data_IF_093190909636
#
_entry.id   IF_093190909636
#
_cell.length_a   1.000
_cell.length_b   1.000
_cell.length_c   1.000
_cell.angle_alpha   90.00
_cell.angle_beta   90.00
_cell.angle_gamma   90.00
#
_symmetry.space_group_name_H-M   'P 1'
#
loop_
_entity.id
_entity.type
_entity.pdbx_description
1 polymer ?
#
# COMPACT_ATOMS: atom_id res chain seq x y z
N UNK A 1 -7.87 -15.89 -7.80
CA UNK A 1 -6.82 -17.04 -8.47
C UNK A 1 -6.16 -16.35 -9.84
N UNK A 2 -5.42 -15.92 -10.20
CA UNK A 2 -4.91 -15.78 -11.73
C UNK A 2 -4.67 -16.92 -12.85
N UNK A 3 -5.46 -16.52 -13.23
CA UNK A 3 -5.31 -17.54 -14.63
C UNK A 3 -3.80 -16.93 -15.74
N UNK A 4 -2.83 -18.01 -15.55
CA UNK A 4 -1.64 -17.63 -16.08
C UNK A 4 -1.98 -19.30 -17.07
N UNK A 5 -1.55 -19.57 -18.17
CA UNK A 5 -1.32 -20.29 -19.19
C UNK A 5 -0.49 -21.22 -18.99
N UNK A 6 -0.57 -22.60 -18.82
CA UNK A 6 0.31 -23.73 -18.10
C UNK A 6 1.66 -23.80 -18.95
N UNK A 7 1.42 -23.57 -19.85
CA UNK A 7 2.88 -23.35 -21.33
C UNK A 7 3.44 -22.81 -20.92
N UNK A 8 2.70 -21.19 -20.37
CA UNK A 8 4.04 -19.96 -20.47
C UNK A 8 4.42 -19.70 -18.77
N UNK A 9 3.66 -20.53 -18.14
CA UNK A 9 4.09 -20.80 -16.94
C UNK A 9 5.61 -22.05 -16.84
N UNK A 10 5.50 -22.87 -17.47
CA UNK A 10 5.78 -24.10 -17.54
C UNK A 10 7.69 -23.61 -18.50
N UNK A 11 7.11 -22.69 -19.29
CA UNK A 11 8.33 -22.30 -20.16
C UNK A 11 9.00 -20.83 -19.36
N UNK A 12 8.52 -20.64 -18.55
CA UNK A 12 8.77 -19.58 -17.49
C UNK A 12 10.13 -20.60 -16.60
N UNK A 13 9.56 -21.84 -16.37
CA UNK A 13 10.16 -22.36 -15.19
C UNK A 13 11.34 -22.89 -15.63
N UNK A 14 11.33 -23.33 -16.91
CA UNK A 14 12.23 -23.84 -17.13
C UNK A 14 13.65 -23.06 -17.78
N UNK A 15 13.22 -21.72 -17.98
CA UNK A 15 14.08 -20.90 -18.09
C UNK A 15 15.01 -20.83 -17.71
N UNK A 16 16.56 -20.81 -18.49
CA UNK A 16 17.83 -21.50 -17.26
C UNK A 16 17.99 -20.32 -15.74
N UNK A 17 18.33 -20.96 -15.21
CA UNK A 17 17.73 -20.26 -13.85
C UNK A 17 19.73 -19.64 -13.54
N UNK A 18 20.31 -20.10 -14.03
CA UNK A 18 21.35 -19.08 -13.71
C UNK A 18 21.48 -17.37 -14.29
N UNK A 19 20.79 -17.60 -16.12
CA UNK A 19 20.71 -16.22 -16.47
C UNK A 19 19.64 -15.74 -16.82
N UNK A 20 18.57 -15.64 -15.34
CA UNK A 20 17.46 -14.73 -15.88
C UNK A 20 17.73 -13.42 -15.81
N UNK A 21 17.39 -13.15 -16.86
CA UNK A 21 17.62 -11.27 -17.40
C UNK A 21 16.32 -11.16 -17.83
N UNK A 22 15.74 -9.98 -17.91
CA UNK A 22 14.34 -9.46 -17.79
C UNK A 22 14.42 -8.93 -19.66
N UNK A 23 14.81 -9.19 -20.04
CA UNK A 23 14.81 -9.54 -21.38
C UNK A 23 14.65 -10.53 -22.17
N UNK A 24 14.64 -11.95 -21.41
CA UNK A 24 14.64 -13.69 -22.41
C UNK A 24 13.19 -13.55 -22.61
N UNK A 25 12.71 -13.99 -23.66
CA UNK A 25 11.21 -14.37 -24.07
C UNK A 25 10.39 -14.61 -23.03
N UNK A 26 10.94 -15.93 -22.41
CA UNK A 26 9.79 -16.45 -21.49
C UNK A 26 9.44 -15.17 -20.50
N UNK A 27 10.49 -14.89 -19.80
CA UNK A 27 10.49 -14.10 -18.75
C UNK A 27 8.95 -12.78 -19.24
N UNK A 28 9.31 -12.27 -20.70
CA UNK A 28 8.67 -11.09 -21.33
C UNK A 28 7.38 -11.76 -21.33
N UNK A 29 6.98 -12.84 -21.93
CA UNK A 29 5.71 -13.30 -22.10
C UNK A 29 5.53 -13.89 -20.50
N UNK A 30 5.76 -14.25 -19.61
CA UNK A 30 5.34 -14.37 -18.19
C UNK A 30 4.76 -12.82 -17.85
N UNK A 31 5.50 -12.01 -17.61
CA UNK A 31 5.34 -10.85 -17.52
C UNK A 31 4.06 -10.22 -18.16
N UNK A 32 3.80 -10.56 -19.29
CA UNK A 32 2.49 -9.94 -20.26
C UNK A 32 1.12 -11.16 -19.21
N UNK A 33 1.63 -11.98 -19.55
CA UNK A 33 0.57 -13.18 -19.28
C UNK A 33 -0.09 -12.77 -17.55
N UNK A 34 1.15 -12.35 -16.56
CA UNK A 34 0.55 -11.59 -15.35
C UNK A 34 -0.25 -9.79 -15.48
N UNK A 35 0.21 -9.17 -16.27
CA UNK A 35 -0.61 -8.63 -16.95
C UNK A 35 -1.84 -8.74 -17.29
N UNK A 36 -2.32 -9.57 -17.81
CA UNK A 36 -3.79 -9.61 -18.51
C UNK A 36 -4.14 -10.05 -16.66
N UNK A 37 -3.77 -11.20 -16.50
CA UNK A 37 -4.64 -12.32 -15.57
C UNK A 37 -4.91 -11.37 -14.42
N UNK A 38 -4.39 -10.43 -14.02
CA UNK A 38 -4.37 -8.92 -13.32
C UNK A 38 -4.77 -7.86 -13.40
N UNK A 39 -5.85 -8.04 -14.97
CA UNK A 39 -6.54 -7.02 -15.09
C UNK A 39 -5.71 -5.67 -15.47
N UNK A 40 -4.50 -5.90 -16.03
CA UNK A 40 -3.61 -4.77 -15.72
C UNK A 40 -3.52 -3.60 -14.23
N UNK A 41 -3.63 -4.75 -13.54
CA UNK A 41 -3.71 -3.69 -11.94
C UNK A 41 -2.50 -4.14 -11.11
N UNK A 42 -2.02 -3.58 -10.47
CA UNK A 42 -1.00 -3.99 -8.88
C UNK A 42 -2.08 -4.98 -7.89
N UNK A 43 -1.19 -6.03 -7.59
CA UNK A 43 -1.48 -6.93 -6.85
C UNK A 43 -2.14 -6.67 -5.96
N UNK A 44 -1.30 -5.28 -4.96
CA UNK A 44 -1.71 -5.12 -3.36
C UNK A 44 -2.74 -3.79 -3.44
N UNK A 45 -2.60 -2.79 -4.21
CA UNK A 45 -3.33 -1.88 -4.00
C UNK A 45 -4.53 -1.83 -5.44
N UNK A 46 -4.51 -2.48 -6.19
CA UNK A 46 -5.65 -2.78 -7.22
C UNK A 46 -5.74 -1.67 -8.47
N UNK A 47 -4.71 -0.76 -8.12
CA UNK A 47 -4.64 1.20 -9.15
C UNK A 47 -4.09 0.34 -10.19
N UNK A 48 -4.68 0.76 -11.54
CA UNK A 48 -3.87 0.34 -13.10
C UNK A 48 -2.68 0.69 -13.20
N UNK A 49 -1.94 -0.38 -13.78
CA UNK A 49 -0.45 -0.19 -14.25
C UNK A 49 -0.28 -0.15 -15.87
N UNK A 50 0.58 0.82 -16.33
CA UNK A 50 0.78 0.64 -17.72
C UNK A 50 1.66 0.15 -18.00
N UNK A 51 1.86 -0.35 -19.66
CA UNK A 51 2.53 -1.05 -20.18
C UNK A 51 4.49 -1.01 -19.79
N UNK A 52 4.23 0.56 -19.30
CA UNK A 52 5.57 1.37 -19.03
C UNK A 52 6.63 0.55 -18.17
N UNK A 53 7.84 0.26 -18.40
CA UNK A 53 9.11 0.50 -17.78
C UNK A 53 9.18 1.08 -16.51
N UNK A 54 9.56 0.35 -15.11
CA UNK A 54 9.71 1.41 -13.76
C UNK A 54 7.67 1.91 -13.51
N UNK A 55 7.09 1.16 -13.95
CA UNK A 55 5.26 1.43 -13.50
C UNK A 55 5.24 0.71 -13.03
N UNK A 56 5.43 -1.25 -13.31
CA UNK A 56 5.26 -2.33 -12.65
C UNK A 56 6.62 -2.72 -12.69
N UNK A 57 6.67 -3.18 -11.71
CA UNK A 57 7.74 -4.59 -10.90
C UNK A 57 7.41 -5.69 -10.61
N UNK A 58 8.01 -6.23 -11.08
CA UNK A 58 7.78 -8.03 -10.61
C UNK A 58 8.41 -8.41 -9.63
N UNK A 59 7.73 -8.50 -8.65
CA UNK A 59 7.99 -8.85 -7.32
C UNK A 59 7.71 -9.69 -6.69
N UNK A 60 8.36 -10.29 -5.82
CA UNK A 60 8.24 -12.24 -4.85
C UNK A 60 7.78 -11.42 -3.77
N UNK A 61 6.43 -12.41 -3.69
CA UNK A 61 5.52 -11.93 -2.75
C UNK A 61 6.70 -12.95 -1.03
N UNK A 62 6.78 -14.56 -1.24
CA UNK A 62 7.92 -14.40 -0.43
C UNK A 62 9.27 -14.26 -0.88
N UNK A 63 10.00 -13.01 0.30
CA UNK A 63 11.64 -12.70 0.09
C UNK A 63 12.73 -13.02 -0.79
N UNK A 64 13.09 -13.03 -2.11
CA UNK A 64 14.22 -13.67 -2.21
C UNK A 64 15.47 -13.76 -1.93
N UNK A 65 15.97 -13.21 -0.82
CA UNK A 65 16.95 -12.73 0.07
C UNK A 65 16.77 -12.81 1.46
N UNK A 66 17.82 -12.89 1.90
CA UNK A 66 18.27 -12.74 3.61
C UNK A 66 18.03 -11.16 3.70
N UNK A 67 17.42 -11.13 4.92
CA UNK A 67 18.45 -9.75 5.34
C UNK A 67 20.12 -9.77 5.32
N UNK A 68 20.98 -8.42 5.25
CA UNK A 68 22.09 -8.18 5.37
C UNK A 68 22.70 -9.09 6.22
N UNK A 69 23.68 -9.77 5.87
CA UNK A 69 24.52 -10.84 6.98
C UNK A 69 25.14 -10.25 8.14
N UNK A 70 25.56 -8.84 8.37
CA UNK A 70 25.52 -7.88 9.22
C UNK A 70 24.66 -7.92 10.56
N UNK A 71 23.14 -8.16 9.73
CA UNK A 71 22.16 -7.58 10.43
C UNK A 71 21.13 -8.66 10.91
N UNK A 72 21.96 -10.19 10.49
CA UNK A 72 20.89 -11.46 10.78
C UNK A 72 21.62 -11.90 11.87
N UNK A 73 20.37 -12.20 12.57
CA UNK A 73 19.90 -13.42 13.60
C UNK A 73 18.75 -14.05 13.51
N UNK A 74 19.22 -15.62 13.21
CA UNK A 74 18.19 -16.44 13.43
C UNK A 74 16.71 -16.25 14.18
N UNK A 75 17.11 -16.05 15.21
CA UNK A 75 15.96 -15.90 16.20
C UNK A 75 15.05 -14.86 16.11
N UNK A 76 15.21 -14.05 15.73
CA UNK A 76 14.36 -12.98 15.04
C UNK A 76 13.65 -13.28 13.09
N UNK A 77 15.20 -14.38 12.59
CA UNK A 77 14.32 -14.73 11.12
C UNK A 77 13.43 -15.85 11.33
N UNK A 78 13.14 -16.54 12.76
CA UNK A 78 12.29 -17.56 12.89
C UNK A 78 10.81 -16.95 13.41
N UNK A 79 10.93 -15.79 14.43
CA UNK A 79 9.63 -15.07 14.84
C UNK A 79 8.66 -14.71 14.21
N UNK A 80 7.78 -15.07 14.78
CA UNK A 80 6.15 -14.83 14.02
C UNK A 80 5.86 -13.03 14.35
N UNK A 81 6.49 -12.70 15.23
CA UNK A 81 6.24 -11.12 15.87
C UNK A 81 5.87 -10.01 14.60
N UNK A 82 5.16 -9.28 14.11
CA UNK A 82 4.83 -8.38 13.16
C UNK A 82 6.47 -7.29 13.04
N UNK A 83 6.95 -7.12 14.31
CA UNK A 83 8.08 -6.23 13.79
C UNK A 83 9.24 -6.68 13.09
N UNK A 84 9.50 -8.43 13.33
CA UNK A 84 10.51 -8.97 12.94
C UNK A 84 10.46 -9.72 11.25
N UNK A 85 9.09 -9.02 10.84
CA UNK A 85 8.78 -10.06 9.43
C UNK A 85 9.34 -9.06 7.98
N UNK A 86 10.51 -8.19 8.69
CA UNK A 86 11.10 -7.07 7.40
C UNK A 86 12.92 -8.23 7.96
N UNK A 87 13.27 -9.26 8.83
CA UNK A 87 14.14 -9.35 8.92
C UNK A 87 14.27 -10.78 8.78
N UNK A 88 14.44 -11.27 7.07
CA UNK A 88 13.92 -12.52 7.03
C UNK A 88 15.37 -13.43 6.33
N UNK A 89 15.28 -14.60 6.46
CA UNK A 89 16.15 -15.59 5.91
C UNK A 89 16.28 -15.70 4.29
N UNK A 90 15.21 -15.29 3.46
CA UNK A 90 15.24 -15.49 2.18
C UNK A 90 14.86 -16.51 1.70
N UNK A 91 13.98 -16.62 0.78
CA UNK A 91 13.60 -17.80 -0.17
C UNK A 91 14.21 -18.18 -1.48
N UNK A 92 15.28 -18.00 -1.66
CA UNK A 92 15.83 -18.07 -2.58
C UNK A 92 15.41 -19.16 -4.00
N UNK A 93 15.37 -20.12 -3.36
CA UNK A 93 14.79 -21.47 -4.10
C UNK A 93 13.62 -21.28 -4.78
N UNK A 94 12.87 -20.26 -4.28
CA UNK A 94 11.35 -20.12 -4.94
C UNK A 94 11.36 -18.19 -5.63
N UNK A 95 12.81 -17.87 -6.11
CA UNK A 95 12.96 -16.63 -6.82
C UNK A 95 12.50 -17.12 -7.94
N UNK A 96 12.43 -18.22 -9.12
CA UNK A 96 12.02 -18.36 -10.15
C UNK A 96 10.16 -18.93 -10.10
N UNK A 97 9.79 -19.41 -8.95
CA UNK A 97 8.70 -19.87 -8.49
C UNK A 97 7.34 -19.05 -9.65
N UNK A 98 6.86 -19.38 -10.36
CA UNK A 98 5.37 -18.79 -10.81
C UNK A 98 4.69 -18.03 -9.55
N UNK A 99 4.21 -18.69 -8.84
CA UNK A 99 3.35 -18.69 -7.94
C UNK A 99 3.56 -17.91 -6.69
N UNK A 100 5.66 -17.64 -6.87
CA UNK A 100 5.89 -16.81 -5.87
C UNK A 100 6.01 -14.82 -6.48
N UNK A 101 5.80 -15.14 -7.74
CA UNK A 101 5.88 -13.60 -8.65
C UNK A 101 4.38 -13.13 -8.72
N UNK A 102 4.07 -11.54 -8.64
CA UNK A 102 3.50 -10.65 -8.96
C UNK A 102 3.95 -9.43 -9.35
N UNK A 103 2.75 -8.79 -10.49
CA UNK A 103 2.91 -7.58 -10.60
C UNK A 103 2.33 -6.68 -9.53
N UNK A 104 3.57 -5.55 -9.68
CA UNK A 104 2.79 -4.69 -8.25
C UNK A 104 3.28 -2.98 -8.90
N UNK A 105 2.88 -1.83 -8.59
CA UNK A 105 3.63 -0.67 -8.85
C UNK A 105 4.48 -0.48 -7.88
N UNK A 106 5.38 0.45 -8.20
CA UNK A 106 7.16 0.90 -7.75
C UNK A 106 6.91 1.29 -6.30
N UNK A 107 5.23 1.98 -5.95
CA UNK A 107 5.67 2.09 -4.81
C UNK A 107 4.73 0.52 -2.96
N UNK A 108 4.31 -0.08 -4.05
CA UNK A 108 3.53 -1.43 -2.91
C UNK A 108 5.20 -2.10 -3.08
N UNK A 109 5.90 -2.49 -3.78
CA UNK A 109 7.39 -2.35 -4.11
C UNK A 109 8.34 -2.86 -3.08
N UNK A 110 8.51 -0.91 -3.02
CA UNK A 110 9.21 -0.42 -2.29
C UNK A 110 8.65 -0.72 -0.78
N UNK A 111 7.54 -0.47 -0.26
CA UNK A 111 6.63 -0.60 0.60
C UNK A 111 6.82 -1.82 0.97
N UNK A 112 6.62 -2.95 0.25
CA UNK A 112 6.55 -4.37 1.19
C UNK A 112 8.39 -4.24 1.19
N UNK A 113 9.11 -4.33 0.33
CA UNK A 113 10.69 -4.56 0.66
C UNK A 113 11.03 -5.75 0.81
N UNK A 114 11.72 -6.37 2.10
CA UNK A 114 12.14 -7.62 2.68
C UNK A 114 10.53 -8.00 3.14
N UNK A 115 9.35 -7.71 3.81
CA UNK A 115 8.65 -8.25 4.78
C UNK A 115 8.26 -9.44 3.62
N UNK A 116 8.22 -10.17 5.03
CA UNK A 116 8.05 -11.84 5.21
C UNK A 116 6.70 -12.21 5.62
N UNK A 117 5.71 -12.62 4.35
CA UNK A 117 3.88 -12.81 4.60
C UNK A 117 3.95 -14.18 4.80
N UNK A 118 4.58 -14.89 5.73
CA UNK A 118 4.68 -16.41 5.71
C UNK A 118 3.93 -16.72 6.96
N UNK A 119 3.12 -17.32 7.40
CA UNK A 119 2.23 -17.49 8.37
C UNK A 119 3.20 -17.86 9.62
N UNK A 120 3.97 -18.90 9.38
CA UNK A 120 4.62 -19.89 10.29
C UNK A 120 6.17 -19.92 9.64
N UNK A 121 7.15 -18.88 10.17
CA UNK A 121 8.36 -18.42 9.70
C UNK A 121 8.89 -19.16 10.82
N UNK A 122 8.86 -19.93 11.86
CA UNK A 122 9.58 -21.31 13.21
C UNK A 122 10.36 -22.41 12.40
N UNK A 123 9.35 -22.95 10.91
CA UNK A 123 10.10 -23.93 10.88
C UNK A 123 10.94 -23.81 9.21
N UNK A 124 11.50 -24.52 8.72
CA UNK A 124 12.00 -24.06 7.46
C UNK A 124 11.31 -24.91 6.22
N UNK A 125 10.92 -24.48 5.34
CA UNK A 125 10.24 -24.83 4.36
C UNK A 125 10.95 -25.62 3.06
N UNK A 126 10.47 -26.63 2.26
CA UNK A 126 11.20 -27.16 1.24
C UNK A 126 10.64 -27.26 0.07
N UNK A 127 9.25 -26.84 0.12
CA UNK A 127 8.19 -26.65 -1.12
C UNK A 127 7.48 -25.32 -0.80
N UNK A 128 7.00 -24.55 -2.12
CA UNK A 128 6.18 -23.42 -2.45
C UNK A 128 5.21 -23.81 -1.56
N UNK A 129 4.82 -22.55 -0.19
CA UNK A 129 2.94 -22.45 0.36
C UNK A 129 2.40 -22.36 -0.87
N UNK A 130 1.26 -23.87 -0.75
CA UNK A 130 0.60 -23.44 -1.57
C UNK A 130 -1.09 -23.45 -1.20
N UNK A 131 -1.31 -23.44 0.13
CA UNK A 131 -2.59 -22.96 0.49
C UNK A 131 -2.49 -21.55 0.82
N UNK A 132 -4.14 -20.71 1.02
CA UNK A 132 -4.20 -19.43 1.27
C UNK A 132 -3.97 -19.51 2.89
N UNK A 133 -3.82 -20.93 3.61
CA UNK A 133 -3.64 -20.58 5.01
C UNK A 133 -2.06 -20.19 5.51
N UNK A 134 -1.14 -20.81 3.99
CA UNK A 134 -0.31 -20.42 4.65
C UNK A 134 0.54 -18.70 4.80
N UNK A 135 -0.56 -18.16 4.50
CA UNK A 135 0.12 -16.51 4.68
C UNK A 135 -0.99 -15.81 5.19
N UNK A 136 -0.12 -14.49 5.80
CA UNK A 136 -0.78 -13.54 6.72
C UNK A 136 -1.81 -12.15 6.42
N UNK A 137 -1.29 -12.16 4.87
CA UNK A 137 -2.06 -11.12 3.79
C UNK A 137 -2.72 -11.79 2.59
N UNK A 138 -2.83 -10.84 1.97
CA UNK A 138 -3.77 -11.20 0.47
C UNK A 138 -2.68 -11.79 -0.22
N UNK A 139 -2.79 -13.37 -0.63
CA UNK A 139 -1.99 -13.98 -1.76
C UNK A 139 -2.90 -13.85 -3.02
N UNK A 140 -1.64 -13.13 -3.87
CA UNK A 140 -2.39 -12.81 -5.32
C UNK A 140 -2.76 -13.57 -6.07
N UNK A 141 -2.14 -14.88 -6.19
CA UNK A 141 -2.21 -15.86 -6.24
C UNK A 141 -4.00 -17.00 -5.73
N UNK A 142 -3.46 -17.06 -4.41
CA UNK A 142 -4.59 -18.00 -3.55
C UNK A 142 -5.92 -16.99 -3.20
N UNK A 143 -5.52 -15.38 -2.35
CA UNK A 143 -7.54 -14.91 -2.40
C UNK A 143 -7.92 -14.05 -2.93
N UNK A 144 -9.13 -13.93 -2.89
CA UNK A 144 -9.97 -13.42 -3.80
C UNK A 144 -9.42 -12.02 -3.58
N UNK A 145 -8.83 -10.75 -4.01
CA UNK A 145 -8.74 -9.27 -3.55
C UNK A 145 -10.18 -8.90 -2.82
N UNK A 146 -10.84 -8.88 -3.27
CA UNK A 146 -12.73 -8.19 -2.60
C UNK A 146 -13.14 -8.85 -1.84
N UNK A 147 -12.50 -10.18 -1.29
CA UNK A 147 -12.73 -10.84 0.14
C UNK A 147 -12.03 -10.45 0.84
N UNK A 148 -11.28 -9.59 0.34
CA UNK A 148 -10.50 -8.75 1.90
C UNK A 148 -9.87 -7.77 2.00
N UNK A 149 -10.38 -7.14 1.11
CA UNK A 149 -10.06 -4.94 0.69
C UNK A 149 -11.22 -4.55 0.01
N UNK A 150 -12.06 -3.72 0.54
CA UNK A 150 -12.52 -2.78 -0.48
C UNK A 150 -11.77 -1.63 -0.19
N UNK A 151 -12.27 -1.25 -1.62
CA UNK A 151 -11.58 0.15 -2.39
C UNK A 151 -12.88 1.56 -2.39
N UNK A 152 -12.98 2.43 -1.29
CA UNK A 152 -13.88 3.17 -1.68
C UNK A 152 -13.39 4.99 -2.41
N UNK A 153 -14.20 5.01 -3.83
CA UNK A 153 -13.85 6.02 -4.90
C UNK A 153 -12.39 5.67 -5.31
N UNK A 154 -11.84 4.79 -5.11
CA UNK A 154 -10.77 4.11 -5.67
C UNK A 154 -9.48 4.67 -5.33
N UNK A 155 -9.36 5.07 -4.06
CA UNK A 155 -8.96 5.82 -2.83
C UNK A 155 -8.56 5.02 -1.36
N UNK A 156 -9.35 4.90 -0.62
CA UNK A 156 -9.91 4.74 0.53
C UNK A 156 -9.63 3.15 0.71
N UNK A 157 -8.59 2.56 1.06
CA UNK A 157 -8.61 1.02 1.06
C UNK A 157 -9.15 1.01 2.67
N UNK A 158 -10.04 -0.34 3.04
CA UNK A 158 -10.49 -0.50 4.19
C UNK A 158 -10.61 -2.52 4.14
N UNK A 159 -10.04 -2.89 5.43
CA UNK A 159 -10.38 -4.57 5.59
C UNK A 159 -11.91 -4.92 5.73
N UNK A 160 -12.54 -5.46 4.48
CA UNK A 160 -13.56 -6.38 4.23
C UNK A 160 -13.69 -7.34 5.65
N UNK A 161 -15.19 -7.05 5.68
CA UNK A 161 -15.30 -7.75 7.23
C UNK A 161 -14.43 -7.85 8.42
N UNK A 162 -13.44 -6.95 8.57
CA UNK A 162 -12.12 -6.49 9.66
C UNK A 162 -10.94 -8.09 9.21
N UNK A 163 -10.92 -8.94 7.87
CA UNK A 163 -10.50 -9.37 7.52
C UNK A 163 -8.69 -9.32 7.85
N UNK A 164 -8.05 -9.65 8.57
CA UNK A 164 -6.84 -9.62 9.35
C UNK A 164 -6.05 -9.56 7.58
N UNK A 165 -6.06 -10.53 6.45
CA UNK A 165 -5.47 -10.37 5.55
C UNK A 165 -5.19 -9.06 4.81
N UNK A 166 -6.47 -8.76 4.72
CA UNK A 166 -6.69 -7.32 3.99
C UNK A 166 -6.06 -6.05 5.15
N UNK A 167 -6.14 -6.08 6.25
CA UNK A 167 -5.64 -4.98 7.03
C UNK A 167 -3.72 -5.38 7.40
N UNK A 168 -3.36 -6.39 6.80
CA UNK A 168 -1.47 -6.72 6.74
C UNK A 168 -1.54 -6.30 5.64
N UNK A 169 -2.08 -5.94 4.38
CA UNK A 169 -1.85 -5.50 2.83
C UNK A 169 -1.91 -4.07 3.07
N UNK A 170 -2.92 -3.75 3.56
CA UNK A 170 -3.29 -2.10 4.10
C UNK A 170 -2.29 -1.52 4.90
N UNK A 171 -1.54 -2.05 5.62
CA UNK A 171 -0.47 -1.26 6.90
C UNK A 171 0.55 -2.16 6.08
N UNK A 172 1.24 -2.88 5.62
CA UNK A 172 2.43 -3.17 5.12
C UNK A 172 2.94 -2.20 3.72
N UNK A 173 2.02 -1.96 2.80
CA UNK A 173 1.78 -1.10 1.51
C UNK A 173 1.69 0.53 1.86
N UNK A 174 0.90 0.57 2.72
CA UNK A 174 0.96 2.28 3.42
C UNK A 174 -0.32 2.83 2.86
N UNK A 175 -1.44 1.80 2.40
CA UNK A 175 -2.74 2.22 1.91
C UNK A 175 -3.51 2.69 2.72
N UNK A 176 -3.01 3.10 4.18
CA UNK A 176 -3.95 3.90 4.82
C UNK A 176 -3.16 5.53 5.72
N UNK A 177 -2.00 4.96 5.31
CA UNK A 177 -1.23 6.57 5.21
C UNK A 177 -1.67 7.82 4.43
N UNK A 178 -2.02 9.05 4.93
CA UNK A 178 -2.43 10.49 4.78
C UNK A 178 -1.77 10.55 3.76
N UNK A 179 -0.35 10.58 3.51
CA UNK A 179 0.26 11.20 2.61
C UNK A 179 0.61 10.50 1.49
N UNK A 180 0.26 9.08 1.74
CA UNK A 180 0.19 8.34 0.56
C UNK A 180 -1.20 8.53 -0.31
N UNK A 181 -1.88 8.10 0.43
CA UNK A 181 -3.30 8.71 -0.23
C UNK A 181 -3.04 10.20 -0.90
N UNK A 182 -2.93 10.85 -0.45
CA UNK A 182 -2.56 12.04 -1.60
C UNK A 182 -1.68 11.78 -2.11
N UNK A 183 -0.39 11.52 -2.26
CA UNK A 183 0.55 11.45 -3.28
C UNK A 183 -0.29 10.86 -4.94
N UNK A 184 -1.17 9.67 -4.12
CA UNK A 184 -2.08 8.67 -5.12
C UNK A 184 -2.65 9.33 -5.82
N UNK A 185 -4.07 10.49 -5.23
CA UNK A 185 -4.89 11.42 -5.50
C UNK A 185 -3.96 12.19 -6.80
N UNK A 186 -2.91 12.81 -6.48
CA UNK A 186 -2.20 13.40 -7.43
C UNK A 186 -2.09 13.11 -8.58
N UNK A 187 -1.14 11.53 -8.08
CA UNK A 187 -0.97 10.85 -9.40
C UNK A 187 -2.30 10.23 -10.62
N UNK A 188 -3.17 9.88 -9.78
CA UNK A 188 -4.76 9.97 -10.53
C UNK A 188 -5.00 10.94 -11.41
N UNK A 189 -5.08 12.15 -10.88
CA UNK A 189 -5.70 13.15 -11.34
C UNK A 189 -4.69 13.53 -12.57
N UNK A 190 -3.50 13.78 -12.37
CA UNK A 190 -2.24 13.76 -13.43
C UNK A 190 -1.97 12.37 -14.39
N UNK A 191 -2.89 11.63 -14.30
CA UNK A 191 -2.52 10.48 -15.40
C UNK A 191 -4.27 10.01 -15.96
N UNK A 192 -5.05 10.74 -15.40
CA UNK A 192 -6.66 11.47 -16.13
C UNK A 192 -6.37 12.40 -17.42
N UNK A 193 -5.53 13.17 -17.19
CA UNK A 193 -5.40 14.41 -17.38
C UNK A 193 -4.25 14.52 -18.64
N UNK A 194 -4.31 15.07 -20.15
CA UNK A 194 -3.47 15.12 -21.14
C UNK A 194 -2.75 16.47 -20.96
N UNK A 195 -3.78 17.52 -20.60
CA UNK A 195 -2.88 18.67 -20.56
C UNK A 195 -2.64 19.13 -18.86
N UNK A 196 -1.43 19.81 -18.99
CA UNK A 196 -0.88 20.28 -17.60
C UNK A 196 -1.61 21.25 -16.98
N UNK A 197 -2.31 22.17 -17.35
CA UNK A 197 -3.47 23.28 -17.44
C UNK A 197 -5.18 22.95 -16.71
N UNK A 198 -4.73 21.50 -17.31
CA UNK A 198 -6.53 21.02 -16.88
C UNK A 198 -5.96 20.00 -15.65
N UNK A 199 -4.58 19.71 -15.40
CA UNK A 199 -4.16 18.50 -14.33
C UNK A 199 -4.38 19.63 -13.33
N UNK A 200 -3.57 20.72 -13.41
CA UNK A 200 -4.05 21.90 -11.86
C UNK A 200 -5.20 22.50 -12.04
N UNK A 201 -5.81 22.83 -12.97
CA UNK A 201 -7.83 23.21 -12.51
C UNK A 201 -8.19 21.92 -11.74
N UNK A 202 -7.53 20.14 -12.01
CA UNK A 202 -8.69 19.47 -11.65
C UNK A 202 -8.12 19.05 -10.03
N UNK A 203 -7.07 19.55 -9.95
CA UNK A 203 -6.18 19.45 -8.34
C UNK A 203 -7.03 20.39 -7.87
N UNK A 204 -7.01 21.99 -8.39
CA UNK A 204 -7.51 23.07 -7.72
C UNK A 204 -8.73 22.80 -7.14
N UNK A 205 -9.74 22.41 -7.67
CA UNK A 205 -11.46 21.67 -8.23
C UNK A 205 -11.49 20.79 -6.60
N UNK A 206 -10.59 19.78 -6.73
CA UNK A 206 -11.03 18.78 -5.49
C UNK A 206 -10.66 19.56 -4.48
N UNK A 207 -10.03 20.70 -3.58
CA UNK A 207 -10.48 21.48 -2.51
C UNK A 207 -9.70 20.65 -1.21
N UNK A 208 -8.75 19.27 -1.52
CA UNK A 208 -8.16 18.51 -1.01
C UNK A 208 -6.64 19.28 0.10
N UNK A 209 -6.72 19.09 1.01
CA UNK A 209 -5.00 19.51 1.29
C UNK A 209 -4.17 19.00 0.97
N UNK A 210 -3.60 19.91 -0.49
CA UNK A 210 -2.12 19.65 -1.06
C UNK A 210 -1.39 20.08 -0.64
N UNK A 211 -0.41 19.04 -0.64
CA UNK A 211 1.48 20.27 -0.55
C UNK A 211 1.53 20.53 -1.63
N UNK A 212 1.83 21.68 -2.23
CA UNK A 212 2.02 22.56 -3.37
C UNK A 212 3.21 22.14 -4.25
N UNK A 213 4.26 21.84 -3.22
CA UNK A 213 5.54 21.49 -3.36
C UNK A 213 5.88 20.23 -3.80
N UNK A 214 5.10 19.11 -3.41
CA UNK A 214 4.48 17.53 -3.71
C UNK A 214 4.31 17.53 -5.28
N UNK A 215 3.03 18.25 -5.16
CA UNK A 215 2.66 18.50 -6.66
C UNK A 215 3.04 19.37 -7.41
N UNK A 216 4.30 19.96 -7.12
CA UNK A 216 4.91 21.26 -8.18
C UNK A 216 5.97 20.06 -8.65
N UNK A 217 6.54 19.07 -7.72
CA UNK A 217 7.51 18.40 -8.12
C UNK A 217 6.53 17.17 -9.19
N UNK A 218 5.78 16.65 -9.35
CA UNK A 218 4.58 15.58 -9.46
C UNK A 218 4.55 16.30 -11.22
N UNK A 219 3.78 17.61 -11.43
CA UNK A 219 3.82 18.30 -12.43
C UNK A 219 4.98 18.26 -13.12
N UNK A 220 6.23 19.44 -12.55
CA UNK A 220 6.91 19.66 -13.17
C UNK A 220 7.97 17.82 -14.35
N UNK A 221 7.45 17.00 -13.30
CA UNK A 221 8.54 15.19 -13.40
C UNK A 221 7.36 14.86 -14.68
N UNK A 222 6.16 14.89 -14.55
CA UNK A 222 5.25 14.74 -15.57
C UNK A 222 5.38 15.46 -17.30
N UNK A 223 5.35 16.62 -17.10
CA UNK A 223 5.28 17.45 -18.30
C UNK A 223 6.47 18.29 -18.55
N UNK A 224 7.72 18.82 -17.58
CA UNK A 224 8.67 19.25 -18.07
C UNK A 224 8.91 20.51 -18.41
N UNK A 225 7.79 21.18 -18.63
CA UNK A 225 7.71 22.94 -19.32
C UNK A 225 8.25 23.80 -18.35
N UNK A 226 8.36 23.35 -17.33
CA UNK A 226 8.53 24.81 -16.20
C UNK A 226 8.71 24.00 -14.96
N UNK A 227 9.73 24.57 -14.21
CA UNK A 227 11.09 23.73 -13.14
C UNK A 227 9.58 23.52 -11.68
N UNK A 228 10.39 23.12 -10.94
CA UNK A 228 9.28 22.67 -10.30
C UNK A 228 8.84 23.29 -8.86
N UNK A 229 9.74 24.01 -8.69
CA UNK A 229 9.59 25.92 -8.14
C UNK A 229 8.22 26.66 -8.77
N UNK A 230 8.42 26.87 -10.36
CA UNK A 230 7.53 27.46 -10.65
C UNK A 230 5.94 26.50 -10.61
N UNK A 231 6.10 25.28 -11.16
CA UNK A 231 4.85 24.90 -11.01
C UNK A 231 4.28 24.90 -9.38
N UNK A 232 4.97 24.98 -8.57
CA UNK A 232 4.60 25.30 -6.90
C UNK A 232 3.76 26.39 -7.07
N UNK A 233 4.43 27.65 -7.36
CA UNK A 233 4.23 29.13 -7.18
C UNK A 233 2.62 29.17 -8.49
N UNK A 234 2.83 28.51 -9.51
CA UNK A 234 1.44 28.26 -10.50
C UNK A 234 0.15 27.99 -9.58
N UNK A 235 0.62 26.52 -8.58
CA UNK A 235 -0.66 25.94 -7.94
C UNK A 235 -0.85 26.90 -6.45
N UNK A 236 0.00 27.62 -6.21
CA UNK A 236 -0.03 28.59 -4.63
C UNK A 236 -1.04 29.37 -5.12
N UNK A 237 -1.20 30.20 -6.41
CA UNK A 237 -1.75 31.21 -7.36
C UNK A 237 -2.98 30.05 -7.22
N UNK A 238 -3.30 29.96 -7.95
CA UNK A 238 -4.68 28.68 -7.99
C UNK A 238 -5.57 28.51 -7.39
N UNK A 239 -4.23 27.45 -5.86
CA UNK A 239 -5.16 27.54 -4.85
C UNK A 239 -5.76 29.04 -3.97
N UNK A 240 -5.11 29.66 -4.01
CA UNK A 240 -5.55 31.15 -3.44
C UNK A 240 -6.36 32.14 -4.27
N UNK A 241 -6.59 31.91 -5.36
CA UNK A 241 -7.50 32.52 -6.18
C UNK A 241 -8.76 31.50 -6.21
N UNK A 242 -8.93 29.87 -6.01
CA UNK A 242 -10.29 29.20 -6.03
C UNK A 242 -11.30 29.53 -5.25
N UNK A 243 -10.74 30.64 -3.98
CA UNK A 243 -11.89 31.03 -2.96
C UNK A 243 -12.16 32.45 -3.07
N UNK A 244 -12.05 32.81 -4.50
CA UNK A 244 -12.15 34.23 -4.53
C UNK A 244 -13.05 34.71 -5.52
N UNK A 245 -13.62 33.50 -5.94
CA UNK A 245 -14.87 33.92 -7.54
C UNK A 245 -13.84 32.92 -8.50
N UNK A 246 -15.09 32.38 -9.44
CA UNK A 246 -14.43 32.10 -10.94
C UNK A 246 -13.40 32.83 -11.74
N UNK A 247 -13.80 34.17 -12.04
CA UNK A 247 -13.63 35.35 -12.70
C UNK A 247 -12.23 35.30 -12.35
N UNK A 248 -11.77 35.71 -11.42
CA UNK A 248 -10.19 35.22 -10.29
C UNK A 248 -9.71 34.43 -11.06
N UNK A 249 -10.17 32.88 -10.73
CA UNK A 249 -9.73 31.51 -11.29
C UNK A 249 -9.08 31.87 -12.47
N UNK A 250 -10.05 32.07 -13.48
CA UNK A 250 -10.17 31.88 -15.21
C UNK A 250 -9.45 33.02 -15.24
N UNK A 251 -8.79 34.29 -15.22
CA UNK A 251 -7.75 34.69 -15.29
C UNK A 251 -6.58 34.55 -15.08
N UNK A 252 -6.26 33.98 -13.65
CA UNK A 252 -5.25 33.26 -13.63
C UNK A 252 -4.58 31.94 -14.07
N UNK A 253 -5.60 31.17 -14.54
CA UNK A 253 -5.41 30.21 -15.70
C UNK A 253 -4.89 30.37 -16.90
N UNK A 254 -5.68 31.48 -17.53
CA UNK A 254 -5.00 32.40 -18.54
C UNK A 254 -4.14 32.89 -18.59
N UNK A 255 -3.17 33.69 -17.65
CA UNK A 255 -1.86 34.06 -17.59
C UNK A 255 -0.72 32.85 -17.24
N UNK A 256 -1.20 32.00 -16.38
CA UNK A 256 -0.72 30.90 -15.95
C UNK A 256 -0.28 30.25 -17.64
N UNK A 257 -1.09 30.00 -18.78
CA UNK A 257 -1.41 29.46 -19.82
C UNK A 257 -0.51 30.24 -20.93
N UNK A 258 0.04 31.04 -20.93
CA UNK A 258 0.68 32.29 -21.48
C UNK A 258 2.24 31.63 -20.88
N UNK A 259 1.91 32.23 -19.60
CA UNK A 259 3.75 31.74 -19.09
C UNK A 259 4.32 30.60 -19.55
N UNK A 260 3.73 29.43 -19.55
CA UNK A 260 3.69 28.14 -19.99
C UNK A 260 4.27 27.88 -21.33
N UNK A 261 4.01 28.85 -22.13
CA UNK A 261 3.81 28.42 -24.00
C UNK A 261 2.45 27.59 -24.60
N UNK A 262 1.91 27.32 -23.83
CA UNK A 262 0.56 26.64 -24.27
C UNK A 262 -0.15 27.89 -25.33
N UNK A 263 0.11 27.80 -26.15
CA UNK A 263 -0.62 28.95 -27.18
C UNK A 263 -1.67 28.45 -27.80
N UNK A 264 -2.83 27.58 -27.12
CA UNK A 264 -4.18 27.65 -27.91
C UNK A 264 -4.96 27.62 -26.80
N UNK A 265 -6.68 27.78 -26.94
CA UNK A 265 -7.34 28.12 -26.36
C UNK A 265 -8.11 27.15 -25.33
N UNK A 266 -8.18 27.09 -24.12
CA UNK A 266 -8.87 26.18 -22.79
C UNK A 266 -10.32 26.29 -23.46
N UNK A 267 -10.35 24.66 -23.72
CA UNK A 267 -11.69 24.56 -23.70
C UNK A 267 -12.29 23.86 -22.43
N UNK A 268 -13.16 25.04 -21.58
CA UNK A 268 -13.48 24.94 -20.77
C UNK A 268 -14.00 23.07 -20.02
N UNK A 269 -13.31 22.48 -19.23
CA UNK A 269 -13.64 21.21 -18.60
C UNK A 269 -15.38 21.55 -18.48
N UNK A 270 -16.12 20.18 -19.13
CA UNK A 270 -17.38 19.94 -18.70
C UNK A 270 -16.81 19.27 -17.42
N UNK A 271 -17.44 20.01 -16.45
CA UNK A 271 -17.50 19.43 -15.32
C UNK A 271 -17.41 18.26 -14.54
N UNK A 272 -17.70 16.96 -14.76
CA UNK A 272 -18.26 15.69 -13.99
C UNK A 272 -18.81 16.10 -12.61
N UNK A 273 -20.15 15.81 -12.67
CA UNK A 273 -21.72 16.47 -12.20
C UNK A 273 -21.31 15.88 -10.10
N UNK A 274 -20.27 15.70 -10.17
CA UNK A 274 -19.89 15.63 -8.13
C UNK A 274 -20.44 16.13 -7.48
N UNK A 275 -21.76 15.85 -7.19
CA UNK A 275 -22.81 16.65 -6.39
C UNK A 275 -22.40 16.94 -5.02
N UNK A 276 -21.62 17.71 -4.84
CA UNK A 276 -21.11 18.14 -3.65
C UNK A 276 -22.61 19.16 -2.78
N UNK A 277 -23.43 17.87 -2.93
CA UNK A 277 -24.73 18.55 -1.34
C UNK A 277 -24.05 18.91 0.31
N UNK A 278 -23.54 20.07 -0.25
CA UNK A 278 -23.15 21.06 1.51
C UNK A 278 -24.07 21.29 2.36
N UNK A 279 -24.89 20.13 2.97
CA UNK A 279 -25.95 20.15 3.90
C UNK A 279 -25.39 21.31 4.92
N UNK A 280 -26.55 22.36 5.07
CA UNK A 280 -25.72 23.86 6.13
C UNK A 280 -25.85 23.27 7.21
N UNK A 281 -25.15 22.89 7.84
CA UNK A 281 -24.82 22.61 9.21
C UNK A 281 -25.22 23.50 10.48
N UNK A 282 -25.82 24.29 10.49
CA UNK A 282 -26.35 25.42 11.26
C UNK A 282 -25.50 25.31 12.75
N UNK A 283 -24.60 26.46 13.08
CA UNK A 283 -23.73 26.33 14.43
C UNK A 283 -24.68 26.32 15.60
N UNK A 284 -24.89 24.96 15.96
CA UNK A 284 -25.43 25.27 17.41
C UNK A 284 -24.73 25.55 18.78
N UNK A 285 -25.24 26.87 19.15
CA UNK A 285 -24.25 26.97 19.85
C UNK A 285 -24.91 26.36 21.53
N UNK A 286 -23.39 26.02 22.04
CA UNK A 286 -23.73 25.39 23.39
C UNK A 286 -23.98 26.38 24.83
N UNK A 287 -25.33 26.64 25.30
CA UNK A 287 -25.16 27.50 26.44
C UNK A 287 -24.57 26.90 28.35
N UNK A 288 -23.98 26.78 28.59
CA UNK A 288 -23.60 26.91 29.59
C UNK A 288 -24.15 26.78 30.66
N UNK A 289 -25.05 26.13 31.45
CA UNK A 289 -25.61 26.37 32.97
C UNK A 289 -25.37 24.70 33.89
N UNK A 290 -25.18 25.18 35.06
CA UNK A 290 -24.97 24.20 36.17
C UNK A 290 -26.24 23.56 36.86
N UNK A 291 -26.24 22.18 36.97
CA UNK A 291 -26.57 21.83 38.58
C UNK A 291 -26.63 20.42 38.81
N UNK A 292 -26.25 20.26 40.49
CA UNK A 292 -25.89 19.25 40.82
C UNK A 292 -26.53 17.64 40.50
N UNK A 293 -25.21 16.81 41.01
CA UNK A 293 -25.52 15.36 41.40
C UNK A 293 -26.45 14.84 42.28
N UNK A 294 -27.29 14.04 42.03
CA UNK A 294 -27.75 13.14 43.72
C UNK A 294 -26.96 11.61 43.37
N UNK A 295 -26.55 11.13 44.11
CA UNK A 295 -26.18 9.55 44.26
C UNK A 295 -27.11 8.27 44.81
N UNK A 296 -27.37 7.43 43.98
CA UNK A 296 -27.68 6.43 44.46
C UNK A 296 -26.93 4.86 44.29
N UNK A 297 -26.11 4.51 45.15
CA UNK A 297 -25.03 3.18 45.08
C UNK A 297 -26.26 2.32 45.32
N UNK A 298 -26.05 1.35 44.59
CA UNK A 298 -26.29 -0.60 44.48
C UNK A 298 -24.96 -1.02 44.28
N UNK A 299 -24.65 -2.33 45.81
CA UNK A 299 -23.20 -2.71 45.75
C UNK A 299 -22.87 -4.13 44.87
N UNK A 300 -21.54 -3.85 45.00
CA UNK A 300 -20.82 -5.43 44.75
C UNK A 300 -21.04 -6.70 45.39
N UNK A 301 -21.29 -7.32 45.36
CA UNK A 301 -21.09 -9.01 46.15
C UNK A 301 -19.95 -9.22 46.02
N UNK A 302 -19.47 -10.06 46.96
CA UNK A 302 -18.27 -10.18 47.50
C UNK A 302 -18.80 -11.57 47.42
N UNK A 303 -17.33 -12.90 46.73
CA UNK A 303 -17.19 -14.08 47.09
C UNK A 303 -15.93 -13.92 47.16
N UNK A 304 -15.16 -13.74 47.95
CA UNK A 304 -14.75 -14.75 49.18
C UNK A 304 -13.27 -15.75 48.44
N UNK A 305 -12.18 -16.39 49.61
CA UNK A 305 -10.98 -16.63 49.84
C UNK A 305 -10.81 -17.14 50.70
N UNK A 306 -9.81 -18.56 50.84
CA UNK A 306 -9.31 -19.60 51.57
C UNK A 306 -10.24 -20.98 52.02
N UNK A 307 -9.83 -21.80 51.70
CA UNK A 307 -8.88 -22.22 53.10
C UNK A 307 -8.73 -23.46 52.24
N UNK A 308 -7.37 -24.67 52.37
CA UNK A 308 -6.36 -24.31 52.64
C UNK A 308 -5.43 -25.94 52.66
N UNK A 309 -4.06 -25.73 52.25
CA UNK A 309 -2.71 -26.79 52.59
C UNK A 309 -2.43 -27.75 51.67
N UNK A 310 -1.16 -28.24 51.37
CA UNK A 310 -0.12 -29.50 50.87
C UNK A 310 -0.99 -30.30 49.36
N UNK A 311 -0.04 -31.12 49.11
CA UNK A 311 1.49 -31.23 48.99
C UNK A 311 2.38 -31.22 47.49
N UNK A 312 3.14 -31.47 47.69
CA UNK A 312 4.20 -31.69 48.01
C UNK A 312 5.91 -31.33 47.57
N UNK A 313 7.17 -32.00 47.31
CA UNK A 313 8.51 -31.61 47.11
C UNK A 313 9.02 -32.41 46.26
N UNK A 314 9.16 -32.38 45.12
CA UNK A 314 10.62 -32.71 44.70
C UNK A 314 11.68 -32.16 43.97
N UNK A 315 12.81 -32.24 44.05
CA UNK A 315 14.41 -31.70 43.13
C UNK A 315 14.95 -33.07 42.94
N UNK A 316 15.40 -33.26 41.81
CA UNK A 316 17.22 -33.73 42.49
C UNK A 316 18.01 -33.21 42.01
N UNK A 317 19.09 -33.04 42.75
CA UNK A 317 20.19 -32.49 42.74
C UNK A 317 21.33 -33.34 41.57
N UNK A 318 21.98 -32.42 40.68
CA UNK A 318 23.34 -32.50 40.31
C UNK A 318 24.07 -34.12 40.08
N UNK A 319 24.74 -35.19 39.50
CA UNK A 319 26.12 -35.45 39.46
C UNK A 319 26.78 -34.84 38.15
N UNK A 320 28.24 -35.16 38.68
CA UNK A 320 29.25 -35.10 38.02
C UNK A 320 29.85 -35.70 37.75
N UNK A 321 31.05 -35.99 36.57
CA UNK A 321 31.63 -36.93 36.09
C UNK A 321 31.52 -37.40 34.23
N UNK A 322 32.70 -37.78 33.90
CA UNK A 322 33.87 -38.14 33.68
C UNK A 322 35.09 -37.16 32.84
N UNK A 323 35.96 -37.75 32.77
CA UNK A 323 36.74 -37.43 31.53
C UNK A 323 37.07 -38.69 31.11
N UNK A 324 38.08 -38.94 29.90
CA UNK A 324 38.34 -39.75 29.10
C UNK A 324 37.08 -40.32 28.08
N UNK A 325 37.89 -40.94 27.45
CA UNK A 325 38.66 -41.11 26.41
C UNK A 325 38.86 -39.74 25.42
#
# INVERSE_FOLDING_TARGET
MLAIDSAISDAFSAAKRPEWKTNLKAVIAYRKALLVAQEHRCAYCARTIRDEVGHRELEHILPQSQCPAQDFDGGTAASNDWIHRRHTRGYGDFRYEPLNLALSCKRCNSYKGSFDPLLNRSVAIAAYPSASGDYLWVHPHFDPYSKHINILEGLLYSPVQGSQKGQAVIKVCGLDRAEEITARQVEACLTSTQELVQAMISLTISGEPLDSAEVGDALHKRFKVATSAKMKGFLDQLLANAGRGSDVLVASIKQISLEIGTGNPIVAPTVPAFVVKRGAAKKASVPAKTKKCPTKSVPAKAIDKTVVAKQNKSKPKRSAGSRRN
#
